data_IF_285921126862
#
_entry.id   IF_285921126862
#
_cell.length_a   1.000
_cell.length_b   1.000
_cell.length_c   1.000
_cell.angle_alpha   90.00
_cell.angle_beta   90.00
_cell.angle_gamma   90.00
#
_symmetry.space_group_name_H-M   'P 1'
#
loop_
_entity.id
_entity.type
_entity.pdbx_description
1 polymer ?
#
# COMPACT_ATOMS: atom_id res chain seq x y z
N UNK A 1 15.01 -3.92 -20.29
CA UNK A 1 13.71 -2.99 -20.79
C UNK A 1 12.77 -2.20 -20.18
N UNK A 2 12.70 -1.14 -20.71
CA UNK A 2 11.84 0.01 -19.98
C UNK A 2 10.35 -0.32 -20.23
N UNK A 3 9.86 0.07 -18.57
CA UNK A 3 8.63 0.05 -18.32
C UNK A 3 7.83 1.53 -18.86
N UNK A 4 7.90 1.48 -20.07
CA UNK A 4 7.08 2.29 -20.59
C UNK A 4 5.64 3.33 -20.35
N UNK A 5 4.85 2.38 -19.62
CA UNK A 5 3.60 3.21 -19.22
C UNK A 5 3.36 2.13 -17.71
N UNK A 6 4.48 1.96 -16.80
CA UNK A 6 3.99 1.59 -15.48
C UNK A 6 4.60 3.13 -14.72
N UNK A 7 3.72 3.63 -13.51
CA UNK A 7 4.42 4.11 -12.88
C UNK A 7 4.20 3.91 -11.26
N UNK A 8 4.86 4.36 -10.42
CA UNK A 8 4.71 3.95 -9.09
C UNK A 8 4.35 5.01 -8.01
N UNK A 9 3.57 4.38 -7.20
CA UNK A 9 2.60 5.93 -6.37
C UNK A 9 3.53 5.14 -4.67
N UNK A 10 4.79 5.40 -4.36
CA UNK A 10 4.77 5.18 -2.79
C UNK A 10 4.29 6.58 -2.14
N UNK A 11 3.05 5.73 -1.36
CA UNK A 11 2.24 6.15 -0.20
C UNK A 11 3.18 6.21 1.31
N UNK A 12 3.06 6.78 1.71
CA UNK A 12 4.14 6.70 3.25
C UNK A 12 3.06 5.88 4.05
N UNK A 13 4.07 5.27 4.81
CA UNK A 13 3.77 4.21 5.57
C UNK A 13 2.68 5.07 7.17
N UNK A 14 2.30 6.08 7.29
CA UNK A 14 1.39 6.80 8.03
C UNK A 14 0.01 6.42 7.16
N UNK A 15 -0.10 6.16 6.32
CA UNK A 15 -1.48 6.06 5.23
C UNK A 15 -2.25 4.69 5.86
N UNK A 16 -2.49 4.44 7.08
CA UNK A 16 -3.36 3.14 7.61
C UNK A 16 -2.70 2.10 7.47
N UNK A 17 -1.81 1.75 7.78
CA UNK A 17 -0.83 0.10 7.59
C UNK A 17 -1.04 0.01 9.55
N UNK A 18 -2.11 -0.99 9.57
CA UNK A 18 -2.03 -1.54 11.07
C UNK A 18 -1.80 -3.14 11.02
N UNK A 19 -1.20 -3.09 12.21
CA UNK A 19 -0.36 -4.30 12.46
C UNK A 19 -1.37 -5.39 13.40
N UNK A 20 -0.97 -6.53 13.21
CA UNK A 20 -1.66 -7.26 14.32
C UNK A 20 -0.64 -7.46 15.26
N UNK A 21 -1.40 -7.54 16.64
CA UNK A 21 -0.77 -7.68 17.77
C UNK A 21 -1.65 -8.57 18.73
N UNK A 22 -0.71 -9.64 19.49
CA UNK A 22 -1.22 -10.56 20.62
C UNK A 22 -2.38 -10.42 20.94
N UNK A 23 -3.22 -9.42 21.44
CA UNK A 23 -4.07 -9.46 21.75
C UNK A 23 -5.36 -8.98 20.55
N UNK A 24 -4.88 -9.05 19.42
CA UNK A 24 -6.15 -9.01 18.00
C UNK A 24 -6.52 -10.30 17.81
N UNK A 25 -7.87 -10.24 17.58
CA UNK A 25 -8.38 -11.65 17.27
C UNK A 25 -7.92 -12.55 16.32
N UNK A 26 -8.00 -13.94 16.32
CA UNK A 26 -6.98 -14.51 15.35
C UNK A 26 -7.52 -14.82 13.85
N UNK A 27 -8.93 -13.99 13.97
CA UNK A 27 -9.59 -13.72 12.65
C UNK A 27 -9.23 -12.44 11.93
N UNK A 28 -8.55 -11.31 12.04
CA UNK A 28 -7.89 -10.58 11.62
C UNK A 28 -6.86 -10.35 10.59
N UNK A 29 -6.96 -9.59 10.01
CA UNK A 29 -5.52 -9.48 8.72
C UNK A 29 -4.21 -9.20 9.37
N UNK A 30 -3.19 -10.18 9.03
CA UNK A 30 -2.38 -10.33 9.89
C UNK A 30 -1.36 -8.51 9.60
N UNK A 31 -1.87 -8.15 8.25
CA UNK A 31 -1.32 -6.30 7.91
C UNK A 31 -2.56 -6.07 7.39
N UNK A 32 -3.00 -5.01 7.23
CA UNK A 32 -3.82 -4.62 6.05
C UNK A 32 -2.93 -3.14 5.57
N UNK A 33 -3.02 -3.76 4.07
CA UNK A 33 -2.56 -2.61 3.94
C UNK A 33 -3.45 -2.04 3.11
N UNK A 34 -3.76 -0.73 2.53
CA UNK A 34 -4.33 0.03 1.69
C UNK A 34 -5.16 1.33 2.35
N UNK A 35 -4.83 2.63 1.99
CA UNK A 35 -5.93 3.54 1.75
C UNK A 35 -6.83 2.86 0.66
N UNK A 36 -7.51 2.78 0.43
CA UNK A 36 -8.34 2.04 -0.25
C UNK A 36 -9.43 3.26 -1.22
N UNK A 37 -9.41 4.67 -0.96
CA UNK A 37 -9.76 5.32 -1.38
C UNK A 37 -8.63 6.62 -2.24
N UNK A 38 -7.59 5.97 -1.70
CA UNK A 38 -6.40 7.03 -2.75
C UNK A 38 -5.83 5.77 -3.61
N UNK A 39 -5.83 4.51 -3.44
CA UNK A 39 -6.50 3.50 -4.49
C UNK A 39 -7.41 3.21 -5.59
N UNK A 40 -8.70 3.80 -5.08
CA UNK A 40 -9.89 3.74 -5.96
C UNK A 40 -9.99 5.36 -6.89
N UNK A 41 -8.85 6.38 -6.29
CA UNK A 41 -9.09 7.84 -6.68
C UNK A 41 -7.91 7.77 -8.15
N UNK A 42 -6.89 6.89 -7.47
CA UNK A 42 -5.61 6.85 -8.12
C UNK A 42 -5.86 6.27 -9.80
N UNK A 43 -6.33 4.97 -9.09
CA UNK A 43 -6.80 3.81 -10.77
C UNK A 43 -7.99 5.06 -11.41
N UNK A 44 -8.65 5.21 -11.11
CA UNK A 44 -9.87 5.92 -11.78
C UNK A 44 -9.53 7.27 -12.81
N UNK A 45 -8.55 7.81 -12.38
CA UNK A 45 -7.83 8.76 -12.81
C UNK A 45 -6.87 8.70 -13.55
N UNK A 46 -6.18 7.07 -13.59
CA UNK A 46 -4.80 6.83 -14.55
C UNK A 46 -5.37 6.63 -16.00
N UNK A 47 -4.94 7.08 -16.76
CA UNK A 47 -4.95 6.75 -18.21
C UNK A 47 -5.32 4.88 -18.46
N UNK A 48 -6.07 4.76 -19.15
CA UNK A 48 -6.55 3.22 -19.57
C UNK A 48 -5.30 2.17 -19.96
N UNK A 49 -4.70 2.55 -20.39
CA UNK A 49 -3.27 1.69 -21.35
C UNK A 49 -1.98 2.46 -20.07
N UNK A 50 -1.95 2.86 -18.77
CA UNK A 50 -0.97 2.83 -17.61
C UNK A 50 -1.28 1.67 -16.69
N UNK A 51 -0.14 0.86 -16.05
CA UNK A 51 -0.40 0.62 -14.72
C UNK A 51 -0.04 0.95 -13.68
N UNK A 52 -0.33 1.41 -12.22
CA UNK A 52 -0.28 2.13 -10.82
C UNK A 52 0.52 0.84 -10.65
N UNK A 53 1.47 0.93 -9.84
CA UNK A 53 2.05 -0.01 -9.00
C UNK A 53 1.93 1.34 -7.38
N UNK A 54 1.22 0.19 -6.76
CA UNK A 54 1.04 0.76 -4.85
C UNK A 54 2.00 0.35 -4.12
N UNK A 55 3.23 1.06 -3.38
CA UNK A 55 4.34 0.69 -2.89
C UNK A 55 3.69 1.39 -1.47
N UNK A 56 4.04 0.51 -0.52
CA UNK A 56 3.73 0.99 0.56
C UNK A 56 5.25 0.49 1.55
N UNK A 57 6.08 1.55 1.60
CA UNK A 57 7.38 1.53 2.25
C UNK A 57 6.81 1.51 4.08
N UNK A 58 7.58 -0.02 4.24
CA UNK A 58 7.66 -0.50 5.78
C UNK A 58 8.24 0.62 6.44
N UNK A 59 7.57 1.42 7.43
CA UNK A 59 8.17 2.51 8.46
C UNK A 59 9.28 1.67 9.40
N UNK A 60 10.12 2.50 9.22
CA UNK A 60 11.67 1.84 10.34
C UNK A 60 11.12 1.60 11.41
N UNK A 61 10.31 1.86 11.88
CA UNK A 61 9.91 2.11 13.25
C UNK A 61 9.89 -0.33 13.58
N UNK A 62 9.73 -1.35 12.91
CA UNK A 62 9.22 -2.26 12.98
C UNK A 62 10.70 -3.35 12.58
N UNK A 63 11.65 -2.72 11.90
CA UNK A 63 12.28 -3.67 11.00
C UNK A 63 13.63 -3.53 11.95
N UNK A 64 13.65 -3.72 13.03
CA UNK A 64 14.42 -3.96 14.61
C UNK A 64 13.11 -5.45 15.24
N UNK A 65 13.73 -6.49 14.76
CA UNK A 65 13.75 -7.53 15.79
C UNK A 65 14.49 -8.78 14.70
#
# INVERSE_FOLDING_TARGET
EFWRYYWRVNIPADANISWQTCTSTCDSAIRTWGDTVAECVIDKLCPSHTVVVFAYPEGKENAQN
#
